data_IF_868974049380
#
_entry.id   IF_868974049380
#
_cell.length_a   1.000
_cell.length_b   1.000
_cell.length_c   1.000
_cell.angle_alpha   90.00
_cell.angle_beta   90.00
_cell.angle_gamma   90.00
#
_symmetry.space_group_name_H-M   'P 1'
#
loop_
_entity.id
_entity.type
_entity.pdbx_description
1 polymer ?
#
# COMPACT_ATOMS: atom_id res chain seq x y z
N UNK A 1 -1.89 1.80 -13.56
CA UNK A 1 -1.57 0.43 -12.76
C UNK A 1 -2.57 0.06 -12.11
N UNK A 2 -3.50 -1.20 -11.62
CA UNK A 2 -4.01 -1.40 -11.05
C UNK A 2 -4.26 -3.52 -10.85
N UNK A 3 -3.77 -3.72 -9.94
CA UNK A 3 -4.36 -5.38 -9.62
C UNK A 3 -5.14 -5.79 -9.53
N UNK A 4 -6.60 -4.93 -9.41
CA UNK A 4 -7.32 -5.44 -9.87
C UNK A 4 -8.41 -4.90 -10.97
N UNK A 5 -8.44 -4.30 -11.89
CA UNK A 5 -9.08 -4.16 -12.58
C UNK A 5 -10.41 -4.17 -13.12
N UNK A 6 -11.57 -3.61 -13.44
CA UNK A 6 -12.70 -3.11 -13.41
C UNK A 6 -13.04 -4.17 -14.02
N UNK A 7 -14.26 -4.80 -13.86
CA UNK A 7 -15.59 -6.39 -14.34
C UNK A 7 -16.56 -5.68 -14.79
N UNK A 8 -17.39 -5.61 -15.39
CA UNK A 8 -18.24 -5.71 -15.98
C UNK A 8 -19.12 -6.53 -15.04
N UNK A 9 -19.28 -7.02 -13.55
CA UNK A 9 -20.09 -7.97 -13.23
C UNK A 9 -20.66 -6.76 -11.96
N UNK A 10 -22.13 -6.89 -11.70
CA UNK A 10 -22.48 -6.67 -10.46
C UNK A 10 -22.29 -7.23 -9.16
N UNK A 11 -21.43 -7.02 -8.46
CA UNK A 11 -20.90 -7.49 -7.03
C UNK A 11 -21.03 -6.59 -5.94
N UNK A 12 -22.71 -5.97 -5.98
CA UNK A 12 -23.39 -5.31 -4.96
C UNK A 12 -23.93 -6.40 -3.42
N UNK A 13 -24.01 -7.93 -4.28
CA UNK A 13 -24.22 -8.61 -2.88
C UNK A 13 -22.99 -9.10 -2.04
N UNK A 14 -22.02 -8.61 -2.49
CA UNK A 14 -20.44 -8.90 -1.76
C UNK A 14 -20.80 -8.10 -0.48
N UNK A 15 -21.48 -6.64 -0.17
CA UNK A 15 -21.71 -6.15 0.65
C UNK A 15 -22.40 -6.94 1.44
N UNK A 16 -23.82 -7.56 1.27
CA UNK A 16 -24.04 -8.60 2.40
C UNK A 16 -23.34 -9.75 2.83
N UNK A 17 -22.84 -10.44 2.02
CA UNK A 17 -22.32 -11.24 2.21
C UNK A 17 -20.96 -10.91 3.69
N UNK A 18 -19.90 -9.67 3.14
CA UNK A 18 -18.95 -9.12 4.19
C UNK A 18 -19.98 -9.16 5.20
N UNK A 19 -21.19 -8.46 5.70
CA UNK A 19 -21.91 -8.29 6.82
C UNK A 19 -21.92 -9.21 7.88
N UNK A 20 -22.26 -10.43 6.75
CA UNK A 20 -22.93 -11.72 7.40
C UNK A 20 -21.59 -12.00 7.67
N UNK A 21 -20.14 -12.01 7.42
CA UNK A 21 -18.88 -12.79 7.65
C UNK A 21 -18.20 -11.93 8.80
N UNK A 22 -18.27 -10.89 8.99
CA UNK A 22 -17.79 -10.40 9.36
C UNK A 22 -17.63 -10.41 11.38
N UNK A 23 -18.94 -10.79 11.74
CA UNK A 23 -19.33 -11.50 12.76
C UNK A 23 -18.98 -12.71 13.24
N UNK A 24 -17.97 -13.69 12.42
CA UNK A 24 -17.97 -14.94 11.94
C UNK A 24 -16.07 -15.13 12.18
N UNK A 25 -15.55 -13.81 12.47
CA UNK A 25 -14.14 -13.53 12.48
C UNK A 25 -13.67 -13.88 13.48
N UNK A 26 -12.89 -14.31 14.05
CA UNK A 26 -12.17 -14.57 15.44
C UNK A 26 -11.77 -13.44 16.27
N UNK A 27 -12.54 -13.17 17.33
CA UNK A 27 -11.64 -11.69 17.89
C UNK A 27 -10.35 -11.71 18.24
N UNK A 28 -9.57 -12.50 17.75
CA UNK A 28 -8.32 -12.45 18.58
C UNK A 28 -7.38 -12.43 17.02
N UNK A 29 -8.44 -11.77 15.95
CA UNK A 29 -7.74 -11.50 14.73
C UNK A 29 -6.82 -10.29 15.04
N UNK A 30 -5.50 -10.37 14.43
CA UNK A 30 -4.80 -9.01 14.52
C UNK A 30 -5.22 -8.00 13.62
N UNK A 31 -5.17 -8.51 12.51
CA UNK A 31 -5.60 -7.58 11.18
C UNK A 31 -6.43 -8.05 10.33
N UNK A 32 -7.74 -7.00 9.95
CA UNK A 32 -8.70 -7.14 8.64
C UNK A 32 -8.54 -5.94 7.27
N UNK A 33 -8.11 -6.63 6.21
CA UNK A 33 -7.99 -5.79 5.27
C UNK A 33 -9.45 -5.98 4.27
N UNK A 34 -9.51 -4.06 4.51
CA UNK A 34 -10.94 -4.06 3.26
C UNK A 34 -10.43 -3.46 1.94
N UNK A 35 -10.20 -4.54 0.99
CA UNK A 35 -9.95 -4.26 -0.77
C UNK A 35 -10.70 -4.88 -1.50
N UNK A 36 -10.45 -3.82 -2.65
CA UNK A 36 -10.92 -4.31 -3.95
C UNK A 36 -11.20 -3.24 -4.43
N UNK A 37 -12.28 -3.43 -5.90
CA UNK A 37 -11.98 -1.33 -6.68
C UNK A 37 -11.67 -0.66 -5.74
N UNK A 38 -12.69 0.31 -5.38
CA UNK A 38 -12.65 1.39 -4.12
C UNK A 38 -13.86 0.92 -3.62
N UNK A 39 -13.43 0.64 -1.96
CA UNK A 39 -14.70 0.82 -1.41
C UNK A 39 -15.06 1.49 -1.03
N UNK A 40 -14.87 2.75 -0.76
CA UNK A 40 -15.10 4.16 -0.52
C UNK A 40 -16.68 4.52 -1.54
N UNK A 41 -16.06 3.85 -2.63
CA UNK A 41 -17.76 4.10 -3.80
C UNK A 41 -18.62 3.28 -3.25
N UNK A 42 -18.56 2.36 -2.45
CA UNK A 42 -19.92 1.75 -1.65
C UNK A 42 -20.77 3.09 -0.68
N UNK A 43 -20.14 4.06 -0.85
CA UNK A 43 -20.63 5.15 0.27
C UNK A 43 -21.48 4.85 1.63
N UNK A 44 -22.51 4.84 2.13
CA UNK A 44 -23.10 4.28 3.49
C UNK A 44 -23.18 2.67 3.67
N UNK A 45 -23.12 2.57 2.39
CA UNK A 45 -22.54 0.59 3.05
C UNK A 45 -21.34 0.38 3.18
N UNK A 46 -20.06 0.88 2.75
CA UNK A 46 -18.92 0.98 3.30
C UNK A 46 -19.24 1.44 4.44
N UNK A 47 -19.89 2.66 5.42
CA UNK A 47 -19.63 2.80 6.78
C UNK A 47 -20.58 1.89 7.20
N UNK A 48 -21.64 1.17 6.86
CA UNK A 48 -22.26 -0.40 7.80
C UNK A 48 -21.34 -1.37 7.66
N UNK A 49 -20.22 -1.57 6.61
CA UNK A 49 -19.46 -2.24 7.21
C UNK A 49 -17.98 -1.70 8.42
N UNK A 50 -17.74 -0.55 8.08
CA UNK A 50 -16.98 -0.05 9.39
C UNK A 50 -17.69 -0.60 10.71
N UNK A 51 -18.76 -0.20 10.70
CA UNK A 51 -19.57 -0.01 12.25
C UNK A 51 -19.73 -1.74 12.69
N UNK A 52 -20.03 -2.41 11.45
CA UNK A 52 -20.26 -3.95 11.90
C UNK A 52 -18.54 -4.22 12.36
N UNK A 53 -17.59 -4.08 11.45
CA UNK A 53 -16.43 -4.37 12.03
C UNK A 53 -15.57 -3.46 13.28
N UNK A 54 -16.37 -2.71 13.91
CA UNK A 54 -16.10 -1.79 14.97
C UNK A 54 -16.80 -2.69 16.29
N UNK A 55 -17.90 -3.24 15.73
CA UNK A 55 -19.56 -3.59 16.96
C UNK A 55 -18.23 -5.20 17.44
N UNK A 56 -18.01 -6.15 16.32
CA UNK A 56 -17.49 -7.25 16.34
C UNK A 56 -16.10 -7.40 16.59
N UNK A 57 -15.15 -6.44 15.62
CA UNK A 57 -13.96 -6.89 16.06
C UNK A 57 -13.16 -5.28 16.53
N UNK A 58 -13.26 -4.54 17.75
CA UNK A 58 -13.00 -3.74 18.20
C UNK A 58 -11.55 -3.38 18.39
N UNK A 59 -10.74 -4.48 18.33
CA UNK A 59 -9.19 -4.63 19.33
C UNK A 59 -8.17 -5.19 17.75
N UNK A 60 -9.15 -5.22 16.36
CA UNK A 60 -8.52 -5.84 15.70
C UNK A 60 -7.93 -4.62 14.86
N UNK A 61 -7.09 -4.17 13.82
CA UNK A 61 -6.15 -3.52 12.88
C UNK A 61 -7.33 -3.61 11.75
N UNK A 62 -7.68 -2.54 11.47
CA UNK A 62 -8.73 -2.45 10.02
C UNK A 62 -8.10 -1.59 8.88
N UNK A 63 -7.31 -2.12 7.98
CA UNK A 63 -6.69 -1.63 6.49
C UNK A 63 -7.48 -1.63 5.56
N UNK A 64 -7.91 0.02 5.22
CA UNK A 64 -8.57 -0.19 4.10
C UNK A 64 -8.12 0.93 3.13
N UNK A 65 -8.06 -0.25 1.89
CA UNK A 65 -7.01 0.05 0.90
C UNK A 65 -8.08 0.98 -0.01
N UNK A 66 -7.51 2.31 -0.54
CA UNK A 66 -8.56 3.22 -1.09
C UNK A 66 -7.86 4.10 -1.65
N UNK A 67 -8.00 4.38 -2.59
CA UNK A 67 -7.46 5.48 -3.72
C UNK A 67 -7.35 7.04 -3.23
N UNK A 68 -8.30 7.32 -2.40
CA UNK A 68 -8.53 8.66 -1.51
C UNK A 68 -9.11 9.68 -1.94
N UNK A 69 -9.39 9.50 -3.38
CA UNK A 69 -9.99 10.63 -3.86
C UNK A 69 -11.72 10.84 -3.24
N UNK A 70 -12.74 10.16 -2.71
CA UNK A 70 -13.50 10.29 -2.19
C UNK A 70 -13.07 11.42 -0.76
N UNK A 71 -12.21 11.15 -0.35
CA UNK A 71 -11.90 11.47 1.33
C UNK A 71 -11.57 13.13 0.81
N UNK A 72 -11.30 13.34 -0.29
CA UNK A 72 -10.97 15.28 -1.08
C UNK A 72 -12.54 15.89 -0.34
N UNK A 73 -14.09 14.93 -0.18
CA UNK A 73 -14.80 15.78 0.32
C UNK A 73 -14.68 15.89 2.16
N UNK A 74 -14.26 16.58 2.82
CA UNK A 74 -14.47 16.33 4.42
C UNK A 74 -15.65 15.67 4.68
N UNK A 75 -17.05 16.15 4.32
CA UNK A 75 -18.31 15.17 4.84
C UNK A 75 -18.52 14.04 5.08
N UNK A 76 -17.45 13.17 3.43
CA UNK A 76 -16.80 11.92 3.87
C UNK A 76 -16.11 11.62 4.69
N UNK A 77 -15.10 12.13 4.34
CA UNK A 77 -14.30 11.73 5.71
C UNK A 77 -14.73 11.50 7.45
N UNK A 78 -15.49 13.02 7.60
CA UNK A 78 -15.97 12.84 8.59
C UNK A 78 -17.34 11.52 9.20
N UNK A 79 -17.69 11.11 8.61
CA UNK A 79 -18.89 10.32 8.53
C UNK A 79 -17.53 8.54 9.02
N UNK A 80 -16.82 8.56 8.28
CA UNK A 80 -16.00 7.68 8.75
C UNK A 80 -14.91 7.69 9.74
N UNK A 81 -14.83 9.20 10.34
CA UNK A 81 -14.49 9.27 11.41
C UNK A 81 -15.58 9.02 12.65
N UNK A 82 -16.84 9.28 12.23
CA UNK A 82 -18.10 9.16 13.47
C UNK A 82 -18.13 7.96 13.52
N UNK A 83 -17.59 7.09 12.70
CA UNK A 83 -17.71 5.62 13.48
C UNK A 83 -16.73 4.71 14.55
N UNK A 84 -15.66 6.10 14.69
CA UNK A 84 -14.67 6.06 15.84
C UNK A 84 -14.22 4.14 16.45
N UNK A 85 -13.45 3.87 14.86
CA UNK A 85 -13.35 2.47 14.89
C UNK A 85 -11.58 2.53 15.36
N UNK A 86 -11.05 1.91 16.81
CA UNK A 86 -9.86 2.58 17.24
C UNK A 86 -8.42 2.21 16.74
N UNK A 87 -8.60 1.24 16.00
CA UNK A 87 -7.44 0.75 14.86
C UNK A 87 -7.86 0.87 13.97
N UNK A 88 -8.70 1.88 13.11
CA UNK A 88 -8.88 2.40 11.83
C UNK A 88 -7.62 2.79 10.85
N UNK A 89 -6.98 2.30 9.88
CA UNK A 89 -6.06 2.97 8.88
C UNK A 89 -6.39 3.18 7.38
N UNK A 90 -6.27 4.22 7.42
CA UNK A 90 -6.74 4.26 5.70
C UNK A 90 -5.46 4.26 4.62
N UNK A 91 -4.99 3.25 4.29
CA UNK A 91 -4.07 3.15 3.03
C UNK A 91 -4.61 3.82 1.87
N UNK A 92 -3.58 4.31 1.29
CA UNK A 92 -3.54 5.70 0.42
C UNK A 92 -2.14 5.69 -0.79
N UNK A 93 -2.69 5.46 -1.77
CA UNK A 93 -1.71 4.98 -2.50
C UNK A 93 -1.19 6.62 -3.14
N UNK A 94 -0.06 6.94 -3.22
CA UNK A 94 0.54 8.34 -3.94
C UNK A 94 1.72 7.83 -4.53
N UNK A 95 1.82 7.94 -5.89
CA UNK A 95 2.92 8.14 -7.15
C UNK A 95 3.93 8.80 -7.46
N UNK A 96 3.17 10.06 -7.23
CA UNK A 96 4.54 11.07 -7.51
C UNK A 96 4.30 12.29 -6.93
N UNK A 97 5.44 13.29 -6.66
CA UNK A 97 4.94 14.29 -6.06
C UNK A 97 4.08 15.24 -7.20
N UNK A 98 4.53 15.45 -8.34
CA UNK A 98 3.86 15.92 -9.70
C UNK A 98 2.73 15.48 -10.20
N UNK A 99 1.75 16.23 -10.07
CA UNK A 99 0.69 15.71 -10.21
C UNK A 99 0.52 15.39 -11.72
N UNK A 100 0.72 15.89 -12.64
CA UNK A 100 0.45 14.98 -14.03
C UNK A 100 1.21 13.69 -14.14
N UNK A 101 2.66 13.53 -13.33
CA UNK A 101 2.56 11.77 -13.19
C UNK A 101 1.83 10.86 -11.97
N UNK A 102 1.80 11.70 -11.01
CA UNK A 102 0.41 10.97 -10.54
C UNK A 102 -0.81 10.28 -11.48
N UNK A 103 -1.17 11.65 -11.83
CA UNK A 103 -3.17 11.43 -12.41
C UNK A 103 -2.30 10.42 -13.99
N UNK A 104 -1.15 10.45 -14.68
CA UNK A 104 -0.67 9.86 -15.51
C UNK A 104 -0.58 7.97 -15.08
N UNK A 105 -0.26 7.84 -13.94
CA UNK A 105 0.46 6.54 -12.87
C UNK A 105 -1.59 6.06 -13.32
N UNK A 106 -1.99 6.67 -12.36
CA UNK A 106 -3.77 6.31 -12.06
C UNK A 106 -4.75 6.38 -13.29
N UNK A 107 -4.35 7.29 -14.51
CA UNK A 107 -5.24 7.15 -15.57
C UNK A 107 -6.34 8.31 -15.69
N UNK A 108 -6.53 9.11 -14.29
CA UNK A 108 -7.19 9.91 -13.94
C UNK A 108 -6.50 11.26 -13.90
N UNK A 109 -7.13 12.46 -14.42
CA UNK A 109 -6.68 13.77 -14.42
C UNK A 109 -7.28 14.06 -13.00
N UNK A 110 -6.90 15.04 -12.35
CA UNK A 110 -6.82 15.98 -11.18
C UNK A 110 -7.14 14.56 -9.94
N UNK A 111 -6.91 13.64 -10.09
CA UNK A 111 -6.51 12.30 -9.16
C UNK A 111 -5.76 12.89 -7.92
N UNK A 112 -4.43 13.60 -8.35
CA UNK A 112 -3.36 14.04 -7.95
C UNK A 112 -3.65 14.96 -6.11
N UNK A 113 -4.67 15.72 -6.67
CA UNK A 113 -5.22 16.81 -5.74
C UNK A 113 -5.98 16.22 -4.88
N UNK A 114 -7.38 15.48 -5.25
CA UNK A 114 -8.36 14.80 -4.79
C UNK A 114 -7.57 13.95 -3.87
N UNK A 115 -6.67 12.92 -4.09
CA UNK A 115 -5.78 12.05 -2.99
C UNK A 115 -5.11 13.50 -1.98
N UNK A 116 -4.41 13.87 -2.31
CA UNK A 116 -3.96 15.01 -1.53
C UNK A 116 -4.40 15.84 -0.16
N UNK A 117 -5.64 16.14 -0.70
CA UNK A 117 -6.76 16.93 -0.08
C UNK A 117 -7.82 15.64 0.83
N UNK A 118 -7.91 14.91 -0.01
CA UNK A 118 -8.11 13.18 1.38
C UNK A 118 -7.28 12.96 1.80
N UNK A 119 -5.88 12.98 2.48
CA UNK A 119 -5.00 12.46 3.10
C UNK A 119 -4.89 14.42 4.03
N UNK A 120 -5.41 15.04 3.78
CA UNK A 120 -4.93 15.90 4.36
C UNK A 120 -6.52 16.35 5.36
N UNK A 121 -7.85 15.63 4.63
CA UNK A 121 -8.56 16.04 5.67
C UNK A 121 -8.99 14.70 6.50
N UNK A 122 -8.06 13.13 6.12
CA UNK A 122 -8.66 12.23 7.00
C UNK A 122 -7.52 12.73 8.50
N UNK A 123 -6.54 13.56 8.49
CA UNK A 123 -6.06 13.87 9.58
C UNK A 123 -6.64 15.00 10.30
N UNK A 124 -7.47 16.10 9.49
CA UNK A 124 -8.54 16.80 9.79
C UNK A 124 -9.19 16.13 11.51
N UNK A 125 -9.64 15.32 10.47
CA UNK A 125 -10.82 14.23 11.26
C UNK A 125 -10.66 13.22 12.16
N UNK A 126 -9.16 12.83 12.51
CA UNK A 126 -8.20 12.23 13.17
C UNK A 126 -8.50 10.69 12.67
N UNK A 127 -7.87 10.48 11.27
CA UNK A 127 -7.64 8.97 11.45
C UNK A 127 -6.37 8.81 10.69
N UNK A 128 -6.15 7.48 11.58
CA UNK A 128 -4.44 7.38 11.08
C UNK A 128 -4.40 6.74 9.49
N UNK A 129 -3.47 7.02 8.92
CA UNK A 129 -3.45 7.42 7.34
C UNK A 129 -2.16 6.31 7.22
N UNK A 130 -1.59 5.82 6.16
CA UNK A 130 -0.66 5.13 5.61
C UNK A 130 -0.41 5.05 4.14
N UNK A 131 0.47 5.86 3.52
CA UNK A 131 0.69 6.61 2.55
C UNK A 131 1.83 4.87 1.85
N UNK A 132 1.13 4.37 0.72
CA UNK A 132 1.95 3.27 -0.06
C UNK A 132 2.22 3.95 -1.44
N UNK A 133 3.40 4.11 -1.90
CA UNK A 133 4.20 4.35 -2.58
C UNK A 133 4.65 2.87 -3.32
N UNK A 134 4.22 2.63 -4.41
CA UNK A 134 4.65 1.32 -5.24
C UNK A 134 5.96 1.65 -6.24
N UNK A 135 6.76 0.82 -6.41
CA UNK A 135 8.25 1.48 -7.03
C UNK A 135 7.85 0.57 -8.32
N UNK A 136 8.24 1.84 -9.30
CA UNK A 136 8.05 1.28 -10.77
C UNK A 136 8.44 2.08 -11.81
N UNK A 137 8.95 1.93 -13.12
CA UNK A 137 9.67 2.74 -14.22
C UNK A 137 9.36 3.98 -14.28
N UNK A 138 8.39 4.01 -14.00
CA UNK A 138 7.51 5.33 -14.49
C UNK A 138 8.27 6.81 -13.12
N UNK A 139 8.40 6.23 -12.06
CA UNK A 139 8.24 7.07 -10.91
C UNK A 139 9.60 7.23 -9.96
N UNK A 140 10.31 6.07 -10.29
CA UNK A 140 11.43 5.77 -9.59
C UNK A 140 12.44 7.15 -9.21
N UNK A 141 12.38 7.41 -10.61
CA UNK A 141 13.77 8.34 -10.29
C UNK A 141 13.09 9.75 -9.95
N UNK A 142 12.09 9.69 -9.13
CA UNK A 142 11.53 10.67 -8.48
C UNK A 142 10.93 10.30 -6.91
N UNK A 143 11.73 9.22 -6.64
CA UNK A 143 10.99 8.56 -5.42
C UNK A 143 11.97 10.17 -4.39
N UNK A 144 13.14 10.24 -4.18
CA UNK A 144 13.97 11.33 -3.32
C UNK A 144 12.84 12.29 -3.03
N UNK A 145 12.50 12.86 -4.43
CA UNK A 145 11.66 14.35 -4.25
C UNK A 145 9.98 13.82 -3.70
N UNK A 146 9.54 13.01 -3.74
CA UNK A 146 8.32 12.16 -3.27
C UNK A 146 8.37 12.15 -1.88
N UNK A 147 9.65 11.61 -1.36
CA UNK A 147 9.70 11.39 0.26
C UNK A 147 9.82 12.87 0.85
N UNK A 148 10.60 13.81 -0.12
CA UNK A 148 10.58 15.24 0.31
C UNK A 148 9.14 15.61 0.58
N UNK A 149 8.53 15.76 -0.50
CA UNK A 149 7.09 15.98 -0.30
C UNK A 149 6.21 15.93 0.57
N UNK A 150 6.66 14.14 0.87
CA UNK A 150 5.76 13.83 2.09
C UNK A 150 5.92 14.06 3.42
N UNK A 151 7.39 14.15 3.60
CA UNK A 151 7.71 14.61 5.02
C UNK A 151 7.29 15.97 4.85
N UNK A 152 7.52 17.17 4.02
CA UNK A 152 6.97 18.39 4.27
C UNK A 152 5.10 18.31 4.31
N UNK A 153 4.73 17.82 3.75
CA UNK A 153 3.20 18.31 3.48
C UNK A 153 2.38 17.42 4.27
N UNK A 154 2.76 16.03 4.70
CA UNK A 154 2.31 15.13 5.24
C UNK A 154 2.58 14.22 6.72
N UNK A 155 3.80 15.57 7.79
CA UNK A 155 4.35 14.98 8.57
C UNK A 155 3.83 14.14 9.49
N UNK A 156 2.03 13.95 9.52
CA UNK A 156 1.25 13.15 10.23
C UNK A 156 0.86 11.93 10.15
N UNK A 157 1.24 11.43 8.55
CA UNK A 157 1.18 10.11 8.89
C UNK A 157 1.51 9.40 9.55
N UNK A 158 0.80 7.63 9.88
CA UNK A 158 1.35 7.25 10.64
C UNK A 158 2.12 6.26 10.10
N UNK A 159 2.33 5.85 8.96
CA UNK A 159 3.36 5.30 8.10
C UNK A 159 3.05 5.39 6.28
N UNK A 160 4.83 5.47 6.31
CA UNK A 160 4.95 4.90 4.68
C UNK A 160 5.46 3.75 4.15
N UNK A 161 4.69 3.21 3.39
CA UNK A 161 5.04 2.00 2.71
C UNK A 161 5.66 2.13 1.46
N UNK A 162 7.18 1.66 1.14
CA UNK A 162 8.21 1.21 0.11
C UNK A 162 7.50 0.31 -0.61
N UNK A 163 7.02 -0.03 -1.93
CA UNK A 163 6.17 -1.64 -1.73
C UNK A 163 6.47 -1.90 -3.33
N UNK A 164 7.78 -2.72 -3.81
CA UNK A 164 8.21 -3.73 -4.97
C UNK A 164 6.75 -4.00 -5.60
N UNK A 165 7.00 -3.98 -7.27
CA UNK A 165 5.70 -3.87 -7.96
C UNK A 165 5.09 -5.03 -7.80
N UNK A 166 3.95 -5.31 -7.45
CA UNK A 166 3.35 -6.34 -7.99
C UNK A 166 2.87 -6.61 -9.43
N UNK A 167 2.93 -7.92 -10.02
CA UNK A 167 2.95 -7.72 -10.98
C UNK A 167 1.39 -8.92 -11.78
N UNK A 168 0.62 -7.87 -10.97
CA UNK A 168 -1.09 -8.90 -11.72
C UNK A 168 -1.88 -7.85 -12.18
N UNK A 169 -2.95 -8.18 -12.36
CA UNK A 169 -4.16 -7.33 -13.12
C UNK A 169 -3.53 -6.61 -14.33
N UNK A 170 -3.86 -4.93 -14.41
CA UNK A 170 -3.12 -3.98 -15.08
C UNK A 170 -1.59 -3.98 -15.52
N UNK A 171 -1.09 -4.09 -14.32
CA UNK A 171 0.46 -4.28 -14.26
C UNK A 171 1.08 -5.37 -15.27
N UNK A 172 0.64 -6.26 -15.18
CA UNK A 172 0.59 -7.75 -16.24
C UNK A 172 0.75 -7.11 -17.55
N UNK A 173 -0.25 -6.60 -18.20
CA UNK A 173 -0.40 -6.13 -19.15
C UNK A 173 0.11 -4.96 -20.06
N UNK A 174 0.88 -4.30 -18.79
CA UNK A 174 1.99 -3.19 -19.16
C UNK A 174 3.18 -3.48 -18.45
N UNK A 175 3.91 -4.86 -18.61
CA UNK A 175 5.30 -5.33 -17.88
C UNK A 175 6.35 -4.35 -18.33
N UNK A 176 6.68 -4.07 -19.39
CA UNK A 176 7.26 -3.67 -19.93
C UNK A 176 7.80 -1.90 -19.74
N UNK A 177 6.65 -1.27 -19.50
CA UNK A 177 6.23 -0.02 -19.04
C UNK A 177 6.57 0.44 -17.14
N UNK A 178 6.23 -0.74 -16.55
CA UNK A 178 6.29 -0.53 -14.83
C UNK A 178 7.42 -1.43 -14.59
N UNK A 179 7.79 -2.33 -14.79
CA UNK A 179 8.95 -3.36 -14.19
C UNK A 179 10.09 -2.69 -14.34
N UNK A 180 10.89 -2.39 -13.62
CA UNK A 180 12.17 -1.89 -13.64
C UNK A 180 12.95 -2.92 -12.31
N UNK A 181 14.55 -3.46 -12.70
CA UNK A 181 15.22 -4.59 -11.64
C UNK A 181 15.73 -3.56 -10.46
N UNK A 182 14.72 -4.04 -9.11
CA UNK A 182 15.42 -3.28 -7.87
C UNK A 182 16.59 -2.89 -7.76
N UNK A 183 17.82 -3.97 -8.30
CA UNK A 183 19.30 -3.16 -8.21
C UNK A 183 19.07 -1.39 -8.74
N UNK A 184 18.21 -1.52 -9.70
CA UNK A 184 18.85 -0.07 -11.24
C UNK A 184 17.74 1.26 -10.14
N UNK A 185 17.43 1.22 -8.77
CA UNK A 185 17.01 2.46 -8.25
C UNK A 185 17.37 2.24 -6.69
N UNK A 186 18.43 1.16 -6.87
CA UNK A 186 18.76 1.20 -5.08
C UNK A 186 19.27 2.54 -4.35
N UNK A 187 19.97 3.46 -5.41
CA UNK A 187 20.10 5.18 -4.87
C UNK A 187 19.28 5.86 -4.55
N UNK A 188 18.21 5.92 -5.35
CA UNK A 188 16.96 6.63 -5.07
C UNK A 188 16.12 5.96 -3.71
N UNK A 189 16.02 4.39 -4.00
CA UNK A 189 15.67 4.01 -2.36
C UNK A 189 16.17 4.18 -1.35
N UNK A 190 17.37 4.33 -1.18
CA UNK A 190 18.08 4.22 -0.18
C UNK A 190 17.95 6.15 0.36
N UNK A 191 18.26 6.92 -0.68
CA UNK A 191 17.61 8.32 -0.19
C UNK A 191 16.07 8.77 0.07
N UNK A 192 15.32 8.36 -0.17
CA UNK A 192 14.02 8.22 -0.10
C UNK A 192 14.03 8.13 1.45
N UNK A 193 14.44 6.41 1.72
CA UNK A 193 14.58 6.10 3.16
C UNK A 193 15.21 6.82 3.97
N UNK A 194 16.26 7.41 4.04
CA UNK A 194 16.77 8.45 4.29
C UNK A 194 15.82 9.50 5.06
N UNK A 195 15.79 9.98 3.57
CA UNK A 195 14.91 11.67 4.22
C UNK A 195 13.57 11.30 5.22
N UNK A 196 13.15 10.18 4.59
CA UNK A 196 11.70 9.83 5.13
C UNK A 196 11.97 9.54 7.02
N UNK A 197 13.40 8.64 7.39
CA UNK A 197 13.60 8.94 8.53
C UNK A 197 14.37 9.72 9.08
N UNK A 198 14.92 10.43 8.74
CA UNK A 198 15.31 11.74 9.51
C UNK A 198 14.15 12.41 9.74
N UNK A 199 13.30 12.78 8.43
CA UNK A 199 11.40 13.06 8.95
C UNK A 199 11.08 12.78 10.50
N UNK A 200 11.39 11.54 10.79
CA UNK A 200 10.41 10.63 11.85
C UNK A 200 9.80 10.25 11.61
N UNK A 201 9.23 9.93 10.07
CA UNK A 201 8.13 8.73 9.58
C UNK A 201 8.26 7.35 10.04
N UNK A 202 7.76 7.17 10.36
CA UNK A 202 7.55 5.51 10.24
C UNK A 202 7.77 5.07 9.16
N UNK A 203 8.72 4.45 8.34
CA UNK A 203 8.94 4.06 7.24
C UNK A 203 9.00 2.21 7.09
N UNK A 204 8.38 1.46 6.07
CA UNK A 204 8.99 0.23 5.59
C UNK A 204 8.97 0.01 4.33
N UNK A 205 9.81 -1.37 3.98
CA UNK A 205 10.24 -1.65 2.52
C UNK A 205 9.54 -2.76 2.39
N UNK A 206 8.64 -3.35 1.51
CA UNK A 206 8.17 -4.78 1.61
C UNK A 206 7.95 -5.06 -0.18
N UNK A 207 7.99 -6.16 -0.07
CA UNK A 207 8.40 -7.16 -1.94
C UNK A 207 9.63 -6.87 -2.40
N UNK A 208 10.71 -6.62 -1.40
CA UNK A 208 12.13 -6.32 -1.96
C UNK A 208 12.62 -7.76 -1.17
N UNK A 209 13.63 -8.04 -1.85
CA UNK A 209 14.85 -9.01 -1.40
C UNK A 209 15.55 -8.62 -0.72
N UNK A 210 16.16 -8.97 0.79
CA UNK A 210 17.83 -8.15 1.47
C UNK A 210 18.90 -8.45 0.16
N UNK A 211 19.27 -9.29 -0.55
CA UNK A 211 20.52 -9.46 -1.80
C UNK A 211 20.07 -8.35 -2.37
N UNK A 212 19.21 -7.56 -2.43
CA UNK A 212 18.67 -6.57 -3.88
C UNK A 212 18.81 -4.94 -3.00
N UNK A 213 19.00 -5.22 -1.38
CA UNK A 213 18.88 -3.93 -0.73
C UNK A 213 20.16 -3.83 -0.28
N UNK A 214 20.89 -2.43 -0.20
CA UNK A 214 21.68 -1.87 0.47
C UNK A 214 21.61 -2.57 2.56
N UNK A 215 23.10 -2.82 2.90
CA UNK A 215 22.71 -3.53 4.38
C UNK A 215 21.77 -2.50 4.95
N UNK A 216 22.20 -1.17 4.79
CA UNK A 216 21.61 -0.11 6.03
C UNK A 216 20.13 0.00 5.64
N UNK A 217 19.35 -0.40 4.67
CA UNK A 217 18.24 -0.79 4.74
C UNK A 217 17.66 -2.05 5.40
N UNK A 218 18.21 -2.68 5.54
CA UNK A 218 17.34 -3.94 6.17
C UNK A 218 16.55 -3.90 7.38
N UNK A 219 16.89 -2.87 7.58
CA UNK A 219 16.00 -2.72 9.35
C UNK A 219 15.08 -1.77 8.74
N UNK A 220 14.56 -1.79 7.46
CA UNK A 220 12.99 -1.26 6.82
C UNK A 220 12.07 -2.26 6.60
N UNK A 221 13.09 -2.68 6.00
CA UNK A 221 12.31 -4.46 5.37
C UNK A 221 11.44 -5.50 6.08
N UNK A 222 10.35 -5.38 5.71
CA UNK A 222 9.15 -6.16 6.16
C UNK A 222 9.19 -7.53 5.14
N UNK A 223 8.43 -8.79 6.27
CA UNK A 223 7.50 -9.65 5.18
C UNK A 223 6.16 -9.35 4.98
N UNK A 224 5.44 -9.51 4.01
CA UNK A 224 3.75 -9.03 3.66
C UNK A 224 3.05 -9.93 4.47
N UNK A 225 2.03 -9.12 5.37
CA UNK A 225 1.21 -9.67 6.46
C UNK A 225 0.42 -11.15 5.64
N UNK A 226 0.28 -11.76 4.62
CA UNK A 226 0.05 -12.62 3.90
C UNK A 226 1.23 -13.89 3.52
N UNK A 227 1.28 -14.49 4.51
CA UNK A 227 2.44 -15.63 4.29
C UNK A 227 2.40 -16.62 3.23
N UNK A 228 0.68 -16.60 2.35
CA UNK A 228 0.99 -17.58 1.38
C UNK A 228 1.16 -16.53 0.11
N UNK A 229 1.33 -15.14 0.10
CA UNK A 229 2.08 -14.18 -0.86
C UNK A 229 3.28 -14.03 -0.75
N UNK A 230 4.02 -14.55 0.32
CA UNK A 230 5.65 -14.75 0.37
C UNK A 230 6.00 -16.02 -0.64
N UNK A 231 6.08 -16.03 -1.55
CA UNK A 231 7.71 -17.12 -1.99
C UNK A 231 9.16 -17.03 -2.07
N UNK A 232 9.80 -17.78 -2.55
CA UNK A 232 11.39 -17.87 -2.81
C UNK A 232 11.76 -18.26 -4.17
N UNK A 233 12.69 -18.09 -4.44
CA UNK A 233 12.80 -18.73 -5.73
C UNK A 233 14.18 -19.29 -5.54
N UNK A 234 14.78 -20.94 -7.04
CA UNK A 234 15.47 -21.58 -6.37
C UNK A 234 16.55 -20.94 -5.92
N UNK A 235 16.98 -19.80 -6.62
CA UNK A 235 18.08 -19.13 -6.23
C UNK A 235 18.78 -18.80 -4.70
N UNK A 236 17.23 -18.83 -3.82
CA UNK A 236 17.07 -18.47 -2.79
C UNK A 236 17.68 -19.99 -1.90
N UNK A 237 17.53 -21.06 -1.98
CA UNK A 237 18.11 -22.29 -1.61
C UNK A 237 19.17 -22.15 -1.02
N UNK A 238 18.97 -22.26 0.92
CA UNK A 238 20.56 -22.50 1.42
C UNK A 238 20.69 -20.97 2.43
N UNK A 239 20.00 -19.75 1.79
CA UNK A 239 20.67 -18.64 2.14
C UNK A 239 19.90 -18.38 3.56
N UNK A 240 20.84 -18.25 4.31
CA UNK A 240 20.82 -17.62 5.98
C UNK A 240 20.14 -16.74 6.34
N UNK A 241 19.53 -15.60 5.36
CA UNK A 241 18.96 -14.99 5.51
C UNK A 241 17.39 -14.83 5.14
N UNK A 242 16.85 -16.27 4.92
CA UNK A 242 15.71 -16.21 4.38
C UNK A 242 14.31 -16.46 4.98
N UNK A 243 14.71 -16.13 6.03
CA UNK A 243 13.48 -16.13 7.16
C UNK A 243 13.54 -14.67 7.52
N UNK A 244 14.28 -13.95 7.50
CA UNK A 244 14.38 -12.31 7.75
C UNK A 244 14.25 -11.55 6.43
N UNK A 245 14.22 -12.13 5.17
CA UNK A 245 13.90 -11.65 3.87
C UNK A 245 12.45 -11.58 3.68
N UNK A 246 11.78 -10.34 2.99
CA UNK A 246 10.47 -9.69 2.47
C UNK A 246 10.43 -11.44 0.98
N UNK A 247 11.09 -11.70 1.24
CA UNK A 247 10.66 -12.92 -0.23
C UNK A 247 10.27 -12.16 -1.85
N UNK A 248 9.13 -13.19 -2.30
CA UNK A 248 8.57 -12.49 -3.66
C UNK A 248 7.23 -12.44 -3.48
N UNK A 249 6.72 -11.77 -4.14
CA UNK A 249 5.08 -12.17 -4.38
C UNK A 249 4.98 -12.80 -5.76
N UNK A 250 4.24 -14.03 -5.25
CA UNK A 250 3.87 -15.44 -6.29
C UNK A 250 3.70 -14.60 -7.67
N UNK A 251 3.18 -13.43 -8.10
CA UNK A 251 3.32 -13.02 -8.82
C UNK A 251 5.42 -12.52 -9.71
N UNK A 252 6.10 -12.82 -9.15
CA UNK A 252 7.24 -12.41 -9.64
C UNK A 252 7.60 -13.25 -10.15
N UNK A 253 7.46 -14.45 -10.30
CA UNK A 253 7.75 -15.59 -11.32
C UNK A 253 7.18 -15.64 -12.59
N UNK A 254 7.08 -14.30 -12.95
CA UNK A 254 6.34 -13.86 -14.60
C UNK A 254 7.61 -13.23 -14.63
N UNK A 255 8.50 -12.01 -13.50
CA UNK A 255 10.19 -11.66 -13.77
C UNK A 255 11.06 -11.07 -12.39
N UNK A 256 11.79 -11.22 -11.76
CA UNK A 256 12.68 -10.85 -10.77
C UNK A 256 13.73 -10.69 -11.78
N UNK A 257 14.92 -10.20 -10.42
CA UNK A 257 16.07 -9.47 -10.83
C UNK A 257 17.09 -10.64 -10.69
N UNK A 258 18.13 -10.71 -11.80
CA UNK A 258 18.68 -11.84 -12.11
C UNK A 258 20.36 -11.63 -10.82
N UNK A 259 19.78 -10.62 -10.55
CA UNK A 259 20.80 -10.47 -9.36
C UNK A 259 20.50 -10.80 -7.73
N UNK A 260 19.51 -12.08 -7.76
CA UNK A 260 19.36 -12.53 -6.67
C UNK A 260 20.36 -13.27 -6.56
N UNK A 261 20.94 -13.14 -5.13
CA UNK A 261 22.07 -14.43 -4.57
C UNK A 261 21.91 -14.81 -2.87
N UNK A 262 22.47 -15.74 -3.05
CA UNK A 262 22.61 -16.41 -1.23
C UNK A 262 23.32 -15.40 -0.35
N UNK A 263 22.92 -15.35 1.06
CA UNK A 263 24.14 -15.10 1.87
C UNK A 263 24.18 -16.63 2.86
N UNK A 264 26.00 -16.79 2.57
CA UNK A 264 26.37 -18.33 3.27
C UNK A 264 25.80 -18.02 5.26
#
# INVERSE_FOLDING_TARGET
>A
MCSQPPRDIDDGYIVDELLAAIPLISPQTECVGFTGGEATLLHDRFIDLLWATKNYLPNTRLDVLTNGRLLSYLQYAQKIADVKHPELVLCVPLYSDVDTLHDFVVQAKGAFDQTTRGIMNLARVGIATEIRVVLHKQTYARLPQLAEFIARNFPFVAHVALMGLEMTGFTKANLEALWIDPVDYRAELSEAVEILDWAGLRTSIYNHQLCLLPEHLWRFSRQSISDWKNIYMPECDGCSKMKECGGFFASATLRYSGSIRTFG
#
